data_IF_560854528434
#
_entry.id   IF_560854528434
#
_cell.length_a   1.000
_cell.length_b   1.000
_cell.length_c   1.000
_cell.angle_alpha   90.00
_cell.angle_beta   90.00
_cell.angle_gamma   90.00
#
_symmetry.space_group_name_H-M   'P 1'
#
loop_
_entity.id
_entity.type
_entity.pdbx_description
1 polymer ?
#
# COMPACT_ATOMS: atom_id res chain seq x y z
N UNK A 1 -30.89 -46.61 -41.91
CA UNK A 1 -30.89 -45.47 -42.73
C UNK A 1 -29.69 -44.57 -41.84
N UNK A 2 -28.64 -44.11 -42.61
CA UNK A 2 -27.48 -43.55 -42.12
C UNK A 2 -27.71 -42.10 -42.32
N UNK A 3 -27.60 -41.36 -41.20
CA UNK A 3 -27.41 -39.91 -41.65
C UNK A 3 -26.41 -39.21 -41.20
N UNK A 4 -25.54 -38.46 -42.01
CA UNK A 4 -24.04 -37.66 -41.66
C UNK A 4 -24.27 -37.22 -41.23
N UNK A 5 -23.67 -36.94 -39.87
CA UNK A 5 -23.43 -35.38 -39.54
C UNK A 5 -22.20 -35.42 -39.67
N UNK A 6 -22.15 -33.78 -40.57
CA UNK A 6 -20.84 -32.94 -40.81
C UNK A 6 -19.98 -32.90 -40.23
N UNK A 7 -18.65 -32.97 -40.09
CA UNK A 7 -17.23 -32.50 -39.54
C UNK A 7 -17.78 -31.47 -39.03
N UNK A 8 -18.23 -30.77 -38.14
CA UNK A 8 -17.98 -29.29 -38.03
C UNK A 8 -16.38 -29.27 -37.52
N UNK A 9 -15.88 -28.26 -38.60
CA UNK A 9 -14.17 -27.23 -37.91
C UNK A 9 -14.52 -26.97 -36.72
N UNK A 10 -13.88 -27.46 -36.06
CA UNK A 10 -13.54 -26.74 -34.65
C UNK A 10 -12.08 -25.53 -34.58
N UNK A 11 -12.55 -24.89 -35.53
CA UNK A 11 -12.41 -23.13 -35.66
C UNK A 11 -13.06 -22.51 -34.97
N UNK A 12 -13.20 -22.45 -33.88
CA UNK A 12 -14.36 -21.59 -33.13
C UNK A 12 -13.29 -20.90 -31.92
N UNK A 13 -13.03 -19.65 -32.81
CA UNK A 13 -11.91 -18.67 -32.00
C UNK A 13 -12.67 -18.78 -30.59
N UNK A 14 -11.69 -19.48 -29.68
CA UNK A 14 -11.71 -19.07 -28.14
C UNK A 14 -10.55 -17.56 -27.88
N UNK A 15 -10.70 -16.65 -27.99
CA UNK A 15 -9.76 -16.00 -26.85
C UNK A 15 -9.28 -16.44 -26.00
N UNK A 16 -8.35 -17.12 -26.21
CA UNK A 16 -7.57 -17.35 -25.64
C UNK A 16 -7.18 -16.91 -23.93
N UNK A 17 -8.19 -17.64 -23.18
CA UNK A 17 -8.26 -16.97 -21.81
C UNK A 17 -6.81 -16.95 -21.04
N UNK A 18 -6.28 -15.83 -20.92
CA UNK A 18 -4.54 -15.84 -20.32
C UNK A 18 -4.62 -16.64 -19.02
N UNK A 19 -3.53 -17.40 -19.04
CA UNK A 19 -3.74 -18.22 -17.45
C UNK A 19 -2.86 -16.74 -16.44
N UNK A 20 -3.41 -17.30 -14.78
CA UNK A 20 -3.31 -16.27 -14.14
C UNK A 20 -1.49 -16.15 -14.23
N UNK A 21 -0.88 -17.49 -14.87
CA UNK A 21 0.55 -17.28 -15.10
C UNK A 21 1.02 -16.30 -16.08
N UNK A 22 0.30 -16.49 -17.18
CA UNK A 22 0.79 -15.72 -18.42
C UNK A 22 0.20 -14.27 -18.35
N UNK A 23 -0.47 -13.89 -16.85
CA UNK A 23 -0.94 -12.52 -16.37
C UNK A 23 -0.06 -12.00 -15.86
N UNK A 24 0.62 -12.55 -15.00
CA UNK A 24 1.84 -12.39 -14.17
C UNK A 24 3.16 -11.93 -14.83
N UNK A 25 3.56 -13.11 -16.16
CA UNK A 25 4.66 -12.53 -16.59
C UNK A 25 4.18 -11.38 -18.04
N UNK A 26 3.14 -11.40 -18.47
CA UNK A 26 3.20 -9.96 -18.67
C UNK A 26 3.00 -8.36 -17.95
N UNK A 27 2.60 -8.89 -16.99
CA UNK A 27 3.01 -7.61 -15.76
C UNK A 27 4.42 -7.61 -15.23
N UNK A 28 5.05 -8.28 -15.42
CA UNK A 28 6.61 -8.18 -14.87
C UNK A 28 7.35 -7.40 -16.22
N UNK A 29 6.91 -7.59 -17.42
CA UNK A 29 7.30 -7.61 -18.54
C UNK A 29 6.78 -5.67 -18.64
N UNK A 30 5.64 -5.56 -18.35
CA UNK A 30 5.18 -3.96 -18.08
C UNK A 30 6.01 -3.48 -17.20
N UNK A 31 6.26 -3.88 -15.67
CA UNK A 31 7.18 -2.96 -14.93
C UNK A 31 8.10 -3.48 -15.56
N UNK A 32 8.95 -3.42 -16.69
CA UNK A 32 10.24 -3.77 -17.29
C UNK A 32 11.29 -4.63 -15.79
N UNK A 33 10.21 -5.70 -14.70
CA UNK A 33 10.72 -6.07 -14.15
C UNK A 33 10.60 -7.95 -14.09
N UNK A 34 12.20 -8.35 -13.61
CA UNK A 34 12.61 -9.54 -13.96
C UNK A 34 12.33 -10.40 -12.93
N UNK A 35 11.95 -11.99 -12.80
CA UNK A 35 11.37 -12.81 -12.01
C UNK A 35 12.18 -12.78 -10.51
N UNK A 36 14.05 -12.71 -10.63
CA UNK A 36 14.72 -12.91 -9.82
C UNK A 36 14.62 -11.22 -8.65
N UNK A 37 14.09 -10.51 -9.13
CA UNK A 37 13.76 -9.41 -8.25
C UNK A 37 12.43 -9.15 -7.74
N UNK A 38 11.56 -9.64 -8.63
CA UNK A 38 10.10 -9.43 -7.85
C UNK A 38 10.21 -10.50 -6.62
N UNK A 39 11.10 -11.96 -6.72
CA UNK A 39 11.51 -12.87 -5.72
C UNK A 39 11.93 -12.04 -4.29
N UNK A 40 13.44 -11.21 -4.73
CA UNK A 40 14.06 -10.18 -3.74
C UNK A 40 13.54 -9.61 -3.25
N UNK A 41 12.36 -8.65 -3.95
CA UNK A 41 11.20 -7.81 -3.21
C UNK A 41 10.33 -8.42 -2.26
N UNK A 42 9.72 -9.67 -2.35
CA UNK A 42 8.82 -10.70 -1.90
C UNK A 42 9.42 -11.32 -0.51
N UNK A 43 11.00 -11.41 -0.52
CA UNK A 43 11.58 -12.14 0.07
C UNK A 43 11.71 -13.85 -0.01
N UNK A 44 11.41 -14.16 -1.34
CA UNK A 44 11.19 -15.52 -1.58
C UNK A 44 11.98 -16.13 -2.47
N UNK A 45 12.51 -17.62 -2.57
CA UNK A 45 13.45 -18.12 -3.78
C UNK A 45 13.05 -17.56 -5.06
N UNK A 46 13.68 -17.33 -6.53
CA UNK A 46 13.47 -17.43 -7.89
C UNK A 46 12.67 -18.42 -8.03
N UNK A 47 12.76 -19.45 -7.76
CA UNK A 47 12.10 -20.50 -8.28
C UNK A 47 11.02 -20.79 -7.80
N UNK A 48 10.69 -19.95 -6.66
CA UNK A 48 8.78 -20.14 -6.45
C UNK A 48 8.11 -18.98 -7.49
N UNK A 49 8.56 -18.20 -7.68
CA UNK A 49 7.57 -16.57 -9.09
C UNK A 49 8.02 -17.77 -10.21
N UNK A 50 9.06 -18.82 -10.58
CA UNK A 50 9.28 -19.62 -12.02
C UNK A 50 7.76 -20.21 -11.59
N UNK A 51 7.64 -20.90 -10.50
CA UNK A 51 6.57 -21.61 -10.21
C UNK A 51 5.22 -21.23 -10.45
N UNK A 52 5.07 -19.55 -10.28
CA UNK A 52 4.07 -19.44 -10.78
C UNK A 52 3.52 -18.79 -11.76
N UNK A 53 4.65 -18.24 -12.35
CA UNK A 53 4.82 -17.88 -13.68
C UNK A 53 3.88 -19.29 -14.78
N UNK A 54 4.64 -20.39 -14.38
CA UNK A 54 4.28 -21.69 -14.87
C UNK A 54 3.09 -22.50 -14.29
N UNK A 55 2.07 -21.64 -13.60
CA UNK A 55 0.70 -21.54 -13.02
C UNK A 55 1.21 -23.17 -12.15
N UNK A 56 2.27 -23.13 -11.69
CA UNK A 56 2.11 -24.76 -10.81
C UNK A 56 1.64 -24.15 -9.24
N UNK A 57 1.42 -22.81 -9.07
CA UNK A 57 1.32 -22.40 -7.82
C UNK A 57 0.09 -21.18 -8.03
N UNK A 58 -0.85 -21.28 -7.47
CA UNK A 58 -2.16 -20.49 -7.49
C UNK A 58 -1.94 -19.19 -6.86
N UNK A 59 -0.91 -18.03 -7.39
CA UNK A 59 -0.60 -16.81 -6.82
C UNK A 59 -1.96 -15.97 -6.57
N UNK A 60 -3.02 -15.83 -7.05
CA UNK A 60 -3.85 -15.19 -7.14
C UNK A 60 -4.54 -15.15 -5.85
N UNK A 61 -4.58 -16.50 -5.46
CA UNK A 61 -4.96 -16.57 -3.79
C UNK A 61 -3.96 -17.10 -3.01
N UNK A 62 -3.10 -16.55 -3.15
CA UNK A 62 -1.91 -16.52 -2.24
C UNK A 62 -1.39 -15.71 -1.35
N UNK A 63 -1.40 -15.94 -0.45
CA UNK A 63 -0.99 -14.74 0.72
C UNK A 63 0.36 -13.87 0.15
N UNK A 64 0.77 -13.72 -1.10
CA UNK A 64 1.77 -12.84 -1.49
C UNK A 64 0.97 -11.95 -2.74
N UNK A 65 -0.23 -12.57 -3.08
CA UNK A 65 -1.31 -11.69 -4.24
C UNK A 65 -1.35 -10.40 -3.91
N UNK A 66 -1.77 -9.76 -2.92
CA UNK A 66 -1.52 -8.25 -2.52
C UNK A 66 -0.34 -7.59 -2.44
N UNK A 67 1.20 -8.42 -2.15
CA UNK A 67 2.16 -7.47 -2.46
C UNK A 67 2.84 -7.86 -3.84
N UNK A 68 2.04 -8.87 -4.57
CA UNK A 68 2.49 -9.03 -6.12
C UNK A 68 1.77 -7.92 -6.69
N UNK A 69 0.71 -7.23 -6.45
CA UNK A 69 -0.26 -6.57 -6.72
C UNK A 69 0.18 -4.86 -6.77
N UNK A 70 0.71 -4.89 -5.39
CA UNK A 70 1.66 -3.38 -4.98
C UNK A 70 2.77 -3.20 -5.38
N UNK A 71 3.53 -4.14 -6.07
CA UNK A 71 4.94 -4.00 -6.49
C UNK A 71 4.59 -3.75 -8.16
N UNK A 72 3.75 -4.63 -8.36
CA UNK A 72 3.74 -4.27 -10.05
C UNK A 72 2.82 -3.29 -10.51
N UNK A 73 2.17 -2.69 -9.49
CA UNK A 73 1.56 -1.43 -9.36
C UNK A 73 0.03 -1.99 -10.10
N UNK A 74 -0.60 -2.94 -10.13
CA UNK A 74 -1.89 -3.58 -10.25
C UNK A 74 -3.24 -2.27 -10.39
N UNK A 75 -4.25 -1.93 -11.25
CA UNK A 75 -4.92 -1.01 -10.98
C UNK A 75 -6.11 -2.33 -10.72
N UNK A 76 -6.85 -1.65 -9.40
CA UNK A 76 -8.07 -1.79 -9.09
C UNK A 76 -9.06 -2.98 -9.92
N UNK A 77 -8.83 -2.40 -11.39
CA UNK A 77 -9.87 -3.48 -12.41
C UNK A 77 -8.91 -4.47 -12.69
N UNK A 78 -7.96 -4.72 -12.88
CA UNK A 78 -6.81 -5.76 -13.10
C UNK A 78 -6.67 -6.95 -11.69
N UNK A 79 -6.73 -5.94 -10.59
CA UNK A 79 -6.73 -7.04 -9.32
C UNK A 79 -8.24 -7.52 -9.18
N UNK A 80 -9.25 -7.20 -9.76
CA UNK A 80 -10.94 -7.64 -9.68
C UNK A 80 -10.93 -8.71 -10.42
N UNK A 81 -10.59 -8.44 -11.43
CA UNK A 81 -10.26 -9.50 -13.24
C UNK A 81 -9.23 -11.04 -12.44
N UNK A 82 -8.74 -10.49 -11.81
CA UNK A 82 -7.38 -11.94 -10.90
C UNK A 82 -8.76 -12.28 -9.62
N UNK A 83 -8.78 -11.31 -9.00
CA UNK A 83 -9.44 -12.33 -7.70
C UNK A 83 -10.23 -11.20 -6.84
N UNK A 84 -12.06 -11.14 -7.33
CA UNK A 84 -12.79 -10.04 -6.97
C UNK A 84 -12.74 -10.11 -5.77
N UNK A 85 -12.47 -11.30 -4.97
CA UNK A 85 -12.67 -11.49 -3.56
C UNK A 85 -11.26 -10.90 -2.82
N UNK A 86 -10.24 -10.23 -3.28
CA UNK A 86 -9.26 -9.43 -2.88
C UNK A 86 -9.54 -7.73 -3.19
N UNK A 87 -10.49 -7.44 -3.93
CA UNK A 87 -11.23 -6.01 -4.04
C UNK A 87 -11.89 -6.06 -2.62
N UNK A 88 -11.69 -5.63 -1.51
CA UNK A 88 -12.59 -5.16 -0.44
C UNK A 88 -12.77 -3.75 -0.90
N UNK A 89 -14.79 -4.24 -1.27
CA UNK A 89 -15.04 -3.69 -2.00
C UNK A 89 -15.88 -2.47 -0.80
N UNK A 90 -14.48 -1.80 -0.43
CA UNK A 90 -14.83 -0.36 1.06
C UNK A 90 -16.18 0.30 0.04
N UNK A 91 -17.36 0.58 0.15
CA UNK A 91 -18.53 1.11 -0.60
C UNK A 91 -17.76 1.83 -0.95
N UNK A 92 -17.53 2.79 -2.43
CA UNK A 92 -16.88 4.32 -3.04
C UNK A 92 -17.97 4.98 -2.26
N UNK A 93 -17.23 6.09 -1.60
CA UNK A 93 -18.13 7.52 -1.10
C UNK A 93 -18.96 7.73 -2.20
N UNK A 94 -18.91 9.04 -2.44
CA UNK A 94 -20.14 9.88 -2.80
C UNK A 94 -19.30 10.41 -3.50
N UNK A 95 -17.90 10.89 -2.71
CA UNK A 95 -16.89 11.81 -3.72
C UNK A 95 -16.47 10.81 -4.62
N UNK A 96 -16.17 9.75 -4.26
CA UNK A 96 -15.60 9.07 -5.31
C UNK A 96 -15.91 8.42 -6.68
N UNK A 97 -17.27 8.14 -6.67
CA UNK A 97 -18.01 7.69 -8.07
C UNK A 97 -18.29 9.22 -8.86
N UNK A 98 -17.94 10.88 -8.25
CA UNK A 98 -18.11 11.92 -8.82
C UNK A 98 -16.98 12.38 -9.41
N UNK A 99 -15.91 11.22 -9.13
CA UNK A 99 -14.14 11.55 -9.67
C UNK A 99 -13.70 12.63 -8.85
N UNK A 100 -14.06 12.65 -7.64
CA UNK A 100 -13.18 13.03 -6.56
C UNK A 100 -12.23 12.78 -6.20
N UNK A 101 -11.11 12.72 -6.73
CA UNK A 101 -9.56 12.01 -5.98
C UNK A 101 -9.70 12.98 -4.53
N UNK A 102 -9.50 12.15 -3.54
CA UNK A 102 -8.92 12.58 -2.21
C UNK A 102 -7.61 12.92 -2.56
N UNK A 103 -6.76 14.00 -2.19
CA UNK A 103 -5.45 14.45 -2.17
C UNK A 103 -4.80 13.57 -1.36
N UNK A 104 -3.85 12.78 -1.83
CA UNK A 104 -2.88 11.99 -0.87
C UNK A 104 -2.73 12.68 0.89
N UNK A 105 -3.33 11.95 1.37
CA UNK A 105 -3.39 12.36 2.91
C UNK A 105 -1.62 13.01 3.22
N UNK A 106 -1.13 14.14 2.89
CA UNK A 106 0.40 14.76 3.31
C UNK A 106 0.53 14.18 5.08
N UNK A 107 1.53 13.17 5.48
CA UNK A 107 1.59 13.23 6.30
C UNK A 107 2.29 14.73 7.18
N UNK A 108 1.73 14.65 8.32
CA UNK A 108 1.62 16.35 8.77
C UNK A 108 3.81 16.59 9.32
N UNK A 109 4.24 17.47 8.52
CA UNK A 109 5.77 17.73 8.95
C UNK A 109 5.56 18.07 10.48
N UNK A 110 6.76 17.22 11.36
CA UNK A 110 6.62 17.53 12.66
C UNK A 110 7.91 18.70 12.32
N UNK A 111 8.36 19.47 12.94
CA UNK A 111 9.08 20.53 13.06
C UNK A 111 10.47 19.90 13.48
N UNK A 112 11.68 19.98 12.76
CA UNK A 112 12.88 19.47 13.50
C UNK A 112 13.01 19.71 14.81
N UNK A 113 13.05 21.04 15.00
CA UNK A 113 13.45 21.51 16.39
C UNK A 113 12.61 20.60 17.94
N UNK A 114 11.02 20.91 17.41
CA UNK A 114 10.39 19.82 17.93
C UNK A 114 11.15 18.41 18.03
N UNK A 115 11.48 17.39 17.20
CA UNK A 115 12.03 16.29 16.87
C UNK A 115 13.59 16.20 17.79
N UNK A 116 14.50 17.29 17.77
CA UNK A 116 15.43 17.56 18.63
C UNK A 116 14.73 17.50 20.33
N UNK A 117 13.88 18.63 20.46
CA UNK A 117 13.38 18.37 21.83
C UNK A 117 13.14 17.26 22.41
N UNK A 118 12.32 16.60 21.98
CA UNK A 118 11.64 15.04 21.80
C UNK A 118 13.44 14.07 22.23
N UNK A 119 13.99 14.20 21.31
CA UNK A 119 15.24 13.10 21.83
C UNK A 119 16.13 13.69 23.19
N UNK A 120 16.01 15.19 22.87
CA UNK A 120 17.10 15.85 24.07
C UNK A 120 16.48 15.87 25.84
N UNK A 121 14.90 16.26 25.54
CA UNK A 121 13.91 15.90 26.83
C UNK A 121 13.19 14.86 26.85
N UNK A 122 13.14 14.21 25.99
CA UNK A 122 11.83 13.16 26.17
C UNK A 122 12.28 11.47 26.61
N UNK A 123 12.74 11.84 27.85
CA UNK A 123 12.88 10.96 28.55
C UNK A 123 12.56 11.72 30.44
N UNK A 124 12.76 10.38 31.28
CA UNK A 124 12.09 10.17 32.38
C UNK A 124 10.51 11.23 32.94
N UNK A 125 10.77 12.40 33.68
CA UNK A 125 8.90 12.51 33.52
C UNK A 125 8.52 13.48 32.58
N UNK A 126 9.28 13.60 31.58
CA UNK A 126 9.37 13.90 30.26
C UNK A 126 9.04 12.88 29.01
N UNK A 127 9.17 11.61 29.34
CA UNK A 127 8.99 10.50 28.38
C UNK A 127 7.93 10.61 27.77
N UNK A 128 6.67 11.27 27.57
CA UNK A 128 5.30 11.16 26.59
C UNK A 128 5.75 12.45 25.87
N UNK A 129 6.82 12.90 26.08
CA UNK A 129 7.15 14.46 24.81
C UNK A 129 7.87 13.39 23.17
N UNK A 130 8.56 12.36 23.80
CA UNK A 130 9.54 11.61 22.82
C UNK A 130 8.22 11.01 21.55
N UNK A 131 6.71 10.53 22.23
CA UNK A 131 5.84 10.15 21.57
C UNK A 131 5.34 10.40 20.59
N UNK A 132 4.42 9.68 19.21
CA UNK A 132 4.26 10.29 18.21
C UNK A 132 3.07 11.35 18.50
N UNK A 133 2.22 10.89 19.38
CA UNK A 133 0.98 11.86 19.58
C UNK A 133 1.36 12.90 20.01
N UNK A 134 2.30 12.85 20.48
CA UNK A 134 2.57 14.14 21.32
C UNK A 134 3.38 15.62 20.32
N UNK A 135 3.75 14.97 19.63
CA UNK A 135 4.79 15.47 18.51
C UNK A 135 3.84 16.09 17.66
N UNK A 136 1.98 15.36 17.09
CA UNK A 136 1.78 15.74 16.32
C UNK A 136 0.69 16.59 17.03
N UNK A 137 0.37 16.27 18.05
CA UNK A 137 0.11 17.47 18.80
C UNK A 137 0.15 19.10 19.34
N UNK A 138 2.00 19.12 19.45
CA UNK A 138 2.78 20.27 19.64
C UNK A 138 3.00 20.30 17.85
N UNK A 139 3.20 19.81 16.64
CA UNK A 139 3.48 20.44 15.48
C UNK A 139 1.94 21.03 14.92
N UNK A 140 0.73 20.55 15.58
CA UNK A 140 -0.65 20.69 15.24
C UNK A 140 -1.08 22.46 15.49
N UNK A 141 -0.15 22.63 16.73
CA UNK A 141 -0.86 24.41 17.09
C UNK A 141 -0.44 25.46 16.58
N UNK A 142 -1.24 26.77 16.85
CA UNK A 142 -1.45 27.91 16.17
C UNK A 142 -0.63 28.73 16.39
N UNK A 143 0.82 28.95 16.33
CA UNK A 143 1.30 30.27 17.11
C UNK A 143 1.74 31.13 16.12
N UNK A 144 1.45 32.37 16.85
CA UNK A 144 1.63 33.52 16.81
C UNK A 144 3.25 33.78 15.71
N UNK A 145 4.23 33.29 16.58
CA UNK A 145 5.48 33.08 16.44
C UNK A 145 5.71 31.64 16.77
N UNK A 146 6.55 30.70 15.69
CA UNK A 146 7.15 30.32 15.64
C UNK A 146 8.24 29.32 16.91
N UNK A 147 8.44 28.72 17.55
CA UNK A 147 9.22 27.84 18.12
C UNK A 147 10.71 27.83 17.52
N UNK A 148 11.84 28.44 17.38
CA UNK A 148 13.02 28.43 17.43
C UNK A 148 13.58 27.28 17.63
N UNK A 149 13.63 26.77 18.88
CA UNK A 149 14.22 26.13 19.37
C UNK A 149 13.57 24.98 20.33
N UNK A 150 14.86 23.78 20.58
CA UNK A 150 14.29 22.80 21.14
C UNK A 150 13.97 23.11 22.68
N UNK A 151 14.59 24.01 23.32
CA UNK A 151 13.82 24.66 24.72
C UNK A 151 12.38 25.69 24.48
N UNK A 152 12.12 25.98 23.63
CA UNK A 152 10.85 26.50 24.05
C UNK A 152 9.63 25.60 23.04
N UNK A 153 9.92 24.28 22.54
CA UNK A 153 8.80 23.38 22.72
C UNK A 153 8.74 22.19 23.58
N UNK A 154 10.24 22.56 24.62
CA UNK A 154 10.05 21.83 25.87
C UNK A 154 9.03 22.70 26.37
N UNK A 155 8.95 23.54 26.78
CA UNK A 155 8.38 25.24 27.13
C UNK A 155 6.74 24.51 27.37
N UNK A 156 6.32 24.69 26.26
CA UNK A 156 5.13 24.58 25.53
C UNK A 156 4.49 22.81 26.03
N UNK A 157 5.44 21.65 25.95
CA UNK A 157 5.09 20.47 26.09
C UNK A 157 4.77 20.58 28.05
N UNK A 158 5.55 21.30 28.81
CA UNK A 158 5.47 21.33 30.07
C UNK A 158 4.10 21.94 30.77
N UNK A 159 4.01 23.10 29.60
CA UNK A 159 2.33 23.26 30.00
C UNK A 159 1.70 23.23 29.54
N UNK A 160 1.65 22.20 28.39
CA UNK A 160 0.40 21.68 27.61
C UNK A 160 -0.28 20.20 28.08
N UNK A 161 1.23 19.27 28.66
CA UNK A 161 1.27 18.40 29.57
C UNK A 161 0.23 18.23 30.87
N UNK A 162 -0.11 19.76 31.64
CA UNK A 162 -0.48 20.00 32.65
C UNK A 162 -2.22 19.89 32.05
N UNK A 163 -2.39 20.32 31.16
CA UNK A 163 -3.71 20.83 30.65
C UNK A 163 -4.45 19.60 29.90
N UNK A 164 -3.96 18.99 29.34
CA UNK A 164 -4.57 17.73 27.98
C UNK A 164 -3.41 16.78 27.92
N UNK A 165 -3.96 15.79 27.86
CA UNK A 165 -3.08 14.22 27.51
C UNK A 165 -3.96 13.98 26.21
N UNK A 166 -3.30 13.57 24.97
CA UNK A 166 -3.74 13.41 23.68
C UNK A 166 -3.69 12.03 23.48
N UNK A 167 -4.85 11.50 22.35
CA UNK A 167 -5.44 9.88 22.62
C UNK A 167 -4.35 9.24 21.42
#
# INVERSE_FOLDING_TARGET
MQVAFQRYDRTFLMAAIETPGQKLERFLLRAEMQQKELAAQLGVEPSYISRMVNDRIGWVHGRYFGKIATILRLSDAEIAELNPAAVINAPLTDAERRGWTLPPEVEPEIPDMLLEAAQLYGHGKNAPLAERRWLLELSDLDFREEPESPEDWLAIYVRLSKLIDPK
#
